data_IF_955071438832
#
_entry.id   IF_955071438832
#
_cell.length_a   1.000
_cell.length_b   1.000
_cell.length_c   1.000
_cell.angle_alpha   90.00
_cell.angle_beta   90.00
_cell.angle_gamma   90.00
#
_symmetry.space_group_name_H-M   'P 1'
#
loop_
_entity.id
_entity.type
_entity.pdbx_description
1 polymer ?
#
# COMPACT_ATOMS: atom_id res chain seq x y z
N UNK A 1 -17.11 12.20 -4.00
CA UNK A 1 -16.90 12.17 -2.68
C UNK A 1 -16.16 13.49 -2.35
N UNK A 2 -16.53 14.82 -1.46
CA UNK A 2 -15.94 15.77 -1.20
C UNK A 2 -14.39 15.20 -0.34
N UNK A 3 -13.44 16.58 -0.53
CA UNK A 3 -12.24 15.99 0.13
C UNK A 3 -12.01 15.89 1.34
N UNK A 4 -13.50 16.91 2.47
CA UNK A 4 -13.34 16.23 3.61
C UNK A 4 -13.69 14.22 3.76
N UNK A 5 -14.21 14.62 3.06
CA UNK A 5 -14.84 12.86 2.74
C UNK A 5 -13.65 11.72 3.42
N UNK A 6 -12.96 12.00 1.94
CA UNK A 6 -11.72 11.22 2.10
C UNK A 6 -10.74 11.57 2.93
N UNK A 7 -10.25 12.70 3.68
CA UNK A 7 -9.82 12.95 4.76
C UNK A 7 -10.34 12.02 5.98
N UNK A 8 -11.44 12.21 6.39
CA UNK A 8 -12.24 11.15 7.09
C UNK A 8 -12.14 9.69 6.96
N UNK A 9 -12.55 9.06 5.98
CA UNK A 9 -12.04 7.75 5.87
C UNK A 9 -10.28 7.44 6.09
N UNK A 10 -9.53 8.50 5.67
CA UNK A 10 -8.20 8.04 5.51
C UNK A 10 -7.90 7.69 6.86
N UNK A 11 -8.62 9.23 7.86
CA UNK A 11 -7.63 9.43 9.25
C UNK A 11 -8.60 7.79 9.96
N UNK A 12 -9.74 7.40 10.13
CA UNK A 12 -10.48 6.22 10.53
C UNK A 12 -9.19 4.92 10.47
N UNK A 13 -9.09 5.06 8.74
CA UNK A 13 -8.12 3.69 8.52
C UNK A 13 -6.56 3.75 8.84
N UNK A 14 -5.87 5.23 9.17
CA UNK A 14 -4.98 5.06 10.01
C UNK A 14 -5.01 4.71 11.27
N UNK A 15 -6.38 4.75 12.06
CA UNK A 15 -6.44 4.44 13.00
C UNK A 15 -6.80 3.29 13.76
N UNK A 16 -7.16 2.35 12.90
CA UNK A 16 -8.12 0.94 12.50
C UNK A 16 -7.45 -0.05 12.99
N UNK A 17 -5.52 0.75 12.87
CA UNK A 17 -4.57 -0.39 13.31
C UNK A 17 -3.86 0.05 14.32
N UNK A 18 -3.55 1.06 14.71
CA UNK A 18 -3.53 1.91 15.96
C UNK A 18 -4.51 2.18 17.02
N UNK A 19 -4.19 2.26 18.36
CA UNK A 19 -4.71 3.23 19.41
C UNK A 19 -5.45 4.46 19.32
N UNK A 20 -6.31 4.92 19.09
CA UNK A 20 -6.38 6.31 19.47
C UNK A 20 -6.29 6.98 20.53
N UNK A 21 -5.33 8.15 20.20
CA UNK A 21 -4.54 9.02 21.34
C UNK A 21 -5.26 9.30 22.68
N UNK A 22 -5.02 9.05 23.66
CA UNK A 22 -6.38 9.63 24.67
C UNK A 22 -6.16 11.30 24.75
N UNK A 23 -5.27 11.93 24.13
CA UNK A 23 -5.11 13.62 24.45
C UNK A 23 -6.04 13.83 23.21
N UNK A 24 -6.19 13.33 22.30
CA UNK A 24 -7.06 14.05 21.28
C UNK A 24 -8.56 13.06 20.91
N UNK A 25 -8.07 11.84 21.71
CA UNK A 25 -9.10 10.86 21.33
C UNK A 25 -11.18 11.60 20.90
N UNK A 26 -11.34 12.49 21.54
CA UNK A 26 -12.57 13.54 21.65
C UNK A 26 -12.21 14.82 19.59
N UNK A 27 -11.26 14.95 19.49
CA UNK A 27 -10.96 15.82 18.47
C UNK A 27 -10.82 15.03 17.39
N UNK A 28 -10.56 13.36 16.95
CA UNK A 28 -10.12 12.81 16.02
C UNK A 28 -11.52 12.04 16.09
N UNK A 29 -12.81 11.91 17.13
CA UNK A 29 -13.50 11.49 17.19
C UNK A 29 -14.69 12.36 16.17
N UNK A 30 -14.74 13.83 16.79
CA UNK A 30 -15.32 14.66 16.14
C UNK A 30 -15.04 14.77 14.49
N UNK A 31 -13.93 15.08 14.66
CA UNK A 31 -13.50 14.71 12.71
C UNK A 31 -13.96 13.33 11.95
N UNK A 32 -13.66 12.12 12.39
CA UNK A 32 -14.22 10.77 12.03
C UNK A 32 -15.90 10.99 11.70
N UNK A 33 -16.34 11.29 12.68
CA UNK A 33 -17.78 11.34 12.86
C UNK A 33 -18.77 12.55 11.90
N UNK A 34 -17.66 13.41 11.39
CA UNK A 34 -18.27 14.49 10.52
C UNK A 34 -18.88 16.25 11.62
N UNK A 35 -18.89 15.83 13.16
CA UNK A 35 -19.08 16.96 13.59
C UNK A 35 -18.31 18.10 13.79
N UNK A 36 -16.95 18.18 13.18
CA UNK A 36 -15.90 19.29 12.82
C UNK A 36 -15.66 19.21 11.47
N UNK A 37 -15.15 19.99 11.46
CA UNK A 37 -14.50 20.82 9.74
C UNK A 37 -13.39 20.41 9.53
N UNK A 38 -13.53 19.65 8.42
CA UNK A 38 -11.89 18.94 8.16
C UNK A 38 -11.13 19.55 7.06
N UNK A 39 -10.40 20.45 7.62
CA UNK A 39 -9.36 21.44 6.74
C UNK A 39 -8.27 21.00 6.17
N UNK A 40 -7.78 21.50 5.42
CA UNK A 40 -6.44 21.01 5.15
C UNK A 40 -5.58 21.28 6.10
N UNK A 41 -5.37 22.19 6.69
CA UNK A 41 -4.68 22.81 8.17
C UNK A 41 -4.32 21.87 9.25
N UNK A 42 -5.92 21.30 9.56
CA UNK A 42 -6.12 19.94 10.02
C UNK A 42 -5.61 18.98 9.52
N UNK A 43 -5.75 18.60 8.44
CA UNK A 43 -4.87 17.40 7.99
C UNK A 43 -3.72 17.02 7.68
N UNK A 44 -2.75 18.79 7.59
CA UNK A 44 -1.40 18.65 7.36
C UNK A 44 -0.52 18.87 8.92
N UNK A 45 -1.75 18.60 9.92
CA UNK A 45 -1.18 18.66 11.78
C UNK A 45 -1.53 17.32 12.15
N UNK A 46 -2.57 16.98 11.25
CA UNK A 46 -2.64 15.17 11.79
C UNK A 46 -1.44 14.60 11.02
N UNK A 47 -1.12 14.51 9.89
CA UNK A 47 0.06 14.08 9.29
C UNK A 47 1.52 14.16 9.61
N UNK A 48 1.85 15.07 10.42
CA UNK A 48 2.90 15.59 11.06
C UNK A 48 3.36 14.95 12.39
N UNK A 49 1.96 15.14 13.14
CA UNK A 49 2.04 14.95 14.41
C UNK A 49 1.86 13.32 15.05
N UNK A 50 1.30 12.76 13.94
CA UNK A 50 0.83 10.90 13.82
C UNK A 50 2.16 10.21 12.73
N UNK A 51 2.85 11.23 12.02
CA UNK A 51 4.09 10.51 11.07
C UNK A 51 3.24 10.21 9.98
N UNK A 52 2.25 10.31 9.53
CA UNK A 52 1.54 10.02 8.20
C UNK A 52 2.39 10.76 6.98
N UNK A 53 2.54 10.04 5.91
CA UNK A 53 3.39 11.07 4.53
C UNK A 53 2.16 12.15 4.15
N UNK A 54 2.63 13.21 3.90
CA UNK A 54 2.50 14.42 2.65
C UNK A 54 1.37 13.60 2.17
N UNK A 55 0.11 14.53 2.21
CA UNK A 55 -0.70 13.95 1.40
C UNK A 55 -1.88 13.48 1.47
N UNK A 56 -1.38 11.90 2.55
CA UNK A 56 -2.18 10.99 2.96
C UNK A 56 -3.49 11.02 3.06
N UNK A 57 -3.93 12.15 3.90
CA UNK A 57 -5.16 12.40 4.25
C UNK A 57 -6.02 12.76 3.05
N UNK A 58 -5.47 14.09 1.93
CA UNK A 58 -6.18 14.39 0.67
C UNK A 58 -6.23 12.90 -0.34
N UNK A 59 -5.73 11.75 -0.67
CA UNK A 59 -5.10 10.93 -1.06
C UNK A 59 -6.29 9.76 -1.32
N UNK A 60 -7.45 10.18 -2.12
CA UNK A 60 -8.41 9.28 -2.30
C UNK A 60 -8.11 8.06 -3.06
N UNK A 61 -7.54 7.05 -2.70
CA UNK A 61 -6.61 5.67 -2.90
C UNK A 61 -8.20 5.21 -2.93
N UNK A 62 -9.27 5.06 -3.44
CA UNK A 62 -10.22 4.34 -4.05
C UNK A 62 -9.82 3.01 -4.55
N UNK A 63 -8.51 2.95 -5.19
CA UNK A 63 -8.13 1.70 -5.24
C UNK A 63 -6.37 1.23 -4.87
N UNK A 64 -6.58 0.29 -3.92
CA UNK A 64 -5.20 -0.46 -4.55
C UNK A 64 -3.99 -0.46 -3.30
N UNK A 65 -3.98 0.50 -2.54
CA UNK A 65 -2.51 0.22 -1.18
C UNK A 65 -2.94 0.78 0.47
N UNK A 66 -3.73 -0.35 0.87
CA UNK A 66 -3.04 -1.47 2.16
C UNK A 66 -3.77 -2.50 1.26
N UNK A 67 -2.58 -3.25 1.48
CA UNK A 67 -2.25 -4.17 1.96
C UNK A 67 -1.18 -4.98 1.58
N UNK A 68 0.09 -4.58 1.71
CA UNK A 68 1.24 -6.18 1.47
C UNK A 68 1.43 -6.71 3.13
N UNK A 69 0.57 -6.55 4.15
CA UNK A 69 0.44 -7.08 5.20
C UNK A 69 -0.32 -8.24 5.03
N UNK A 70 -0.55 -9.05 3.73
CA UNK A 70 -1.22 -9.96 3.55
C UNK A 70 -1.59 -10.49 2.64
N UNK A 71 -0.53 -11.27 1.59
CA UNK A 71 -0.06 -11.75 0.24
C UNK A 71 0.40 -13.13 1.51
N UNK A 72 -0.95 -13.93 1.04
CA UNK A 72 -1.05 -15.15 1.63
C UNK A 72 -0.25 -16.13 0.34
N UNK A 73 1.21 -15.96 0.48
CA UNK A 73 2.24 -16.51 -0.35
C UNK A 73 2.11 -17.90 -0.42
N UNK A 74 1.68 -18.43 -1.34
CA UNK A 74 1.54 -20.23 -1.95
C UNK A 74 3.10 -20.80 -1.19
N UNK A 75 3.63 -22.15 -0.81
CA UNK A 75 4.63 -22.69 -0.89
C UNK A 75 5.51 -22.50 -1.38
N UNK A 76 5.42 -22.13 -2.73
CA UNK A 76 6.81 -22.08 -3.78
C UNK A 76 7.10 -20.92 -3.87
N UNK A 77 6.18 -19.78 -3.44
CA UNK A 77 6.46 -18.38 -3.26
C UNK A 77 7.48 -18.04 -1.69
N UNK A 78 7.17 -18.94 -0.66
CA UNK A 78 7.89 -18.54 0.25
C UNK A 78 9.24 -19.39 0.17
N UNK A 79 9.20 -20.84 -0.66
CA UNK A 79 10.69 -21.09 -0.79
C UNK A 79 11.41 -19.77 -1.52
N UNK A 80 11.03 -19.33 -2.87
CA UNK A 80 11.73 -18.48 -3.33
C UNK A 80 11.66 -17.26 -2.27
N UNK A 81 11.36 -16.54 -1.96
CA UNK A 81 11.76 -15.68 -0.77
C UNK A 81 12.65 -16.42 0.07
N UNK A 82 12.66 -17.35 0.54
CA UNK A 82 13.80 -17.86 1.74
C UNK A 82 14.89 -18.15 0.82
N UNK A 83 15.26 -18.60 -0.18
CA UNK A 83 16.57 -18.49 -0.99
C UNK A 83 16.55 -17.15 -1.54
N UNK A 84 16.17 -16.31 -1.70
CA UNK A 84 16.41 -15.22 -2.25
C UNK A 84 16.96 -14.16 -1.26
N UNK A 85 16.59 -14.46 -0.10
CA UNK A 85 17.01 -13.87 0.92
C UNK A 85 18.77 -14.28 1.39
N UNK A 86 18.80 -15.62 1.23
CA UNK A 86 19.87 -16.11 1.57
C UNK A 86 21.11 -15.65 0.52
N UNK A 87 20.56 -14.72 -0.59
CA UNK A 87 22.09 -14.47 -1.43
C UNK A 87 22.93 -13.00 -1.34
N UNK A 88 24.25 -12.41 -1.52
CA UNK A 88 24.49 -11.12 -1.20
C UNK A 88 23.96 -10.44 -2.19
N UNK A 89 23.86 -8.96 -2.30
CA UNK A 89 22.74 -8.40 -2.70
C UNK A 89 23.25 -7.77 -4.08
N UNK A 90 24.74 -8.72 -4.24
CA UNK A 90 25.33 -8.51 -6.18
C UNK A 90 24.60 -9.64 -6.89
N UNK A 91 24.18 -10.52 -6.00
CA UNK A 91 24.03 -11.86 -7.00
C UNK A 91 22.68 -12.39 -6.54
N UNK A 92 22.00 -11.08 -5.80
CA UNK A 92 20.38 -11.27 -5.96
C UNK A 92 20.09 -9.98 -7.05
N UNK A 93 20.70 -9.11 -7.61
CA UNK A 93 20.56 -8.49 -8.49
C UNK A 93 20.55 -9.02 -10.01
N UNK A 94 21.30 -9.81 -9.90
CA UNK A 94 21.87 -10.83 -10.97
C UNK A 94 20.70 -11.90 -11.06
N UNK A 95 20.39 -12.50 -9.99
CA UNK A 95 18.91 -13.45 -9.88
C UNK A 95 17.90 -12.81 -10.47
N UNK A 96 17.60 -11.52 -9.88
CA UNK A 96 16.21 -10.69 -10.53
C UNK A 96 16.07 -10.47 -11.92
N UNK A 97 17.29 -10.13 -12.39
CA UNK A 97 17.36 -9.76 -13.78
C UNK A 97 17.40 -11.04 -14.70
N UNK A 98 18.13 -12.13 -14.16
CA UNK A 98 17.65 -13.39 -15.08
C UNK A 98 16.24 -13.69 -15.00
N UNK A 99 15.20 -13.73 -13.95
CA UNK A 99 14.32 -14.11 -13.87
C UNK A 99 13.41 -13.10 -14.36
N UNK A 100 13.50 -12.23 -14.57
CA UNK A 100 12.61 -11.19 -15.70
C UNK A 100 12.80 -11.98 -16.71
N UNK A 101 13.75 -11.19 -16.96
CA UNK A 101 14.13 -11.94 -18.73
C UNK A 101 13.76 -13.10 -19.25
N UNK A 102 13.54 -14.26 -17.75
CA UNK A 102 12.70 -15.79 -18.21
C UNK A 102 11.77 -15.43 -18.64
N UNK A 103 11.04 -14.93 -17.59
CA UNK A 103 9.43 -14.51 -17.74
C UNK A 103 8.84 -13.76 -18.86
N UNK A 104 9.61 -12.78 -19.08
CA UNK A 104 9.67 -11.83 -20.31
C UNK A 104 9.56 -12.72 -21.60
N UNK A 105 10.42 -13.83 -21.50
CA UNK A 105 10.67 -14.54 -23.11
C UNK A 105 9.67 -15.51 -23.27
N UNK A 106 9.19 -16.52 -21.24
CA UNK A 106 8.06 -17.58 -21.73
C UNK A 106 6.51 -16.51 -21.82
N UNK A 107 6.22 -15.26 -21.58
CA UNK A 107 5.18 -14.81 -21.88
C UNK A 107 4.92 -14.21 -22.95
N UNK A 108 6.31 -13.43 -23.90
CA UNK A 108 6.18 -13.06 -25.49
C UNK A 108 5.84 -14.72 -25.84
N UNK A 109 6.46 -15.81 -25.98
CA UNK A 109 6.76 -16.78 -26.63
C UNK A 109 4.81 -17.71 -26.28
N UNK A 110 4.44 -17.68 -25.34
CA UNK A 110 3.02 -18.05 -24.91
C UNK A 110 1.80 -17.20 -25.78
N UNK A 111 2.26 -15.45 -26.04
CA UNK A 111 1.47 -14.01 -26.89
C UNK A 111 1.35 -14.74 -28.05
N UNK A 112 2.70 -15.51 -28.60
CA UNK A 112 3.14 -15.75 -30.18
C UNK A 112 2.11 -16.85 -30.33
N UNK A 113 2.21 -17.93 -29.54
CA UNK A 113 1.08 -19.20 -29.89
C UNK A 113 -0.03 -19.14 -29.47
N UNK A 114 -0.78 -17.97 -28.60
CA UNK A 114 -2.00 -17.52 -28.87
C UNK A 114 -2.09 -16.89 -30.41
N UNK A 115 -1.93 -16.33 -30.45
CA UNK A 115 -1.81 -14.99 -31.36
C UNK A 115 -1.97 -15.98 -32.81
N UNK A 116 -1.01 -17.28 -32.91
CA UNK A 116 -1.27 -18.39 -34.06
C UNK A 116 -2.41 -19.16 -34.22
N UNK A 117 -2.95 -19.16 -33.48
CA UNK A 117 -4.36 -20.19 -32.82
C UNK A 117 -5.85 -19.36 -33.03
N UNK A 118 -5.44 -17.76 -33.64
CA UNK A 118 -6.44 -16.96 -33.71
C UNK A 118 -6.63 -16.99 -35.48
#
# INVERSE_FOLDING_TARGET
MTTQEIRRRRLKEWFSEKSLPEKEKSYLSQLINGRSSFGERAARRLERDYGMPSGYLDSDTSDSQSTQSGLVLSEEELKLITFFRGFPDSAKKEALIEFESKFNKYNELFKELLASRS
#
